data_IF_274210510138
#
_entry.id   IF_274210510138
#
_cell.length_a   1.000
_cell.length_b   1.000
_cell.length_c   1.000
_cell.angle_alpha   90.00
_cell.angle_beta   90.00
_cell.angle_gamma   90.00
#
_symmetry.space_group_name_H-M   'P 1'
#
loop_
_entity.id
_entity.type
_entity.pdbx_description
1 polymer ?
#
# COMPACT_ATOMS: atom_id res chain seq x y z
N UNK A 1 -51.21 -33.12 39.79
CA UNK A 1 -50.78 -31.72 38.47
C UNK A 1 -49.35 -31.16 39.40
N UNK A 2 -48.98 -31.52 40.38
CA UNK A 2 -47.26 -31.08 41.07
C UNK A 2 -45.99 -31.49 40.49
N UNK A 3 -46.17 -32.91 39.45
CA UNK A 3 -45.27 -33.93 38.96
C UNK A 3 -44.58 -33.14 37.76
N UNK A 4 -45.54 -32.83 37.09
CA UNK A 4 -45.68 -32.70 35.19
C UNK A 4 -44.56 -31.18 35.55
N UNK A 5 -44.82 -30.16 36.11
CA UNK A 5 -44.13 -28.83 36.15
C UNK A 5 -42.70 -29.11 36.67
N UNK A 6 -42.05 -30.18 37.23
CA UNK A 6 -41.10 -30.61 37.30
C UNK A 6 -39.86 -31.05 36.29
N UNK A 7 -40.69 -31.68 35.51
CA UNK A 7 -40.35 -32.81 34.74
C UNK A 7 -40.15 -31.32 33.35
N UNK A 8 -40.88 -30.68 33.48
CA UNK A 8 -40.79 -29.63 32.05
C UNK A 8 -39.54 -28.32 32.43
N UNK A 9 -39.75 -28.38 34.13
CA UNK A 9 -38.14 -27.10 34.50
C UNK A 9 -36.62 -27.80 34.37
N UNK A 10 -37.10 -29.72 34.27
CA UNK A 10 -35.53 -30.49 34.34
C UNK A 10 -35.14 -30.51 32.88
N UNK A 11 -35.81 -30.66 31.94
CA UNK A 11 -35.96 -30.36 30.84
C UNK A 11 -35.67 -29.43 29.86
N UNK A 12 -36.37 -28.18 30.35
CA UNK A 12 -35.96 -26.56 29.70
C UNK A 12 -34.41 -26.02 30.26
N UNK A 13 -33.66 -26.69 31.13
CA UNK A 13 -32.59 -26.13 31.67
C UNK A 13 -30.98 -27.15 31.52
N UNK A 14 -31.15 -27.92 30.15
CA UNK A 14 -30.23 -27.98 29.12
C UNK A 14 -29.90 -26.61 28.81
N UNK A 15 -29.73 -25.68 28.68
CA UNK A 15 -28.90 -24.54 28.04
C UNK A 15 -27.53 -25.37 28.54
N UNK A 16 -27.50 -26.59 27.47
CA UNK A 16 -25.92 -26.52 27.14
C UNK A 16 -25.20 -25.45 26.96
N UNK A 17 -25.01 -24.77 27.84
CA UNK A 17 -23.65 -23.62 27.57
C UNK A 17 -22.25 -24.87 26.88
N UNK A 18 -22.66 -24.84 25.67
CA UNK A 18 -21.77 -25.58 24.96
C UNK A 18 -20.20 -24.52 24.82
N UNK A 19 -19.61 -25.28 25.76
CA UNK A 19 -18.33 -24.48 25.73
C UNK A 19 -18.24 -23.54 24.38
N UNK A 20 -17.58 -22.52 24.41
CA UNK A 20 -17.21 -21.69 23.26
C UNK A 20 -16.00 -21.97 22.64
N UNK A 21 -15.86 -22.95 21.24
CA UNK A 21 -14.75 -23.29 20.84
C UNK A 21 -13.61 -21.94 20.78
N UNK A 22 -12.11 -22.20 21.10
CA UNK A 22 -11.27 -21.70 21.55
C UNK A 22 -10.22 -22.39 21.39
N UNK A 23 -8.99 -21.82 20.56
CA UNK A 23 -7.67 -21.48 20.70
C UNK A 23 -6.81 -20.53 21.20
N UNK A 24 -5.80 -21.02 21.86
CA UNK A 24 -4.71 -20.43 22.25
C UNK A 24 -3.56 -21.35 22.01
N UNK A 25 -2.12 -20.37 21.47
CA UNK A 25 -0.83 -21.33 20.89
C UNK A 25 0.12 -19.86 21.44
N UNK A 26 0.87 -20.52 22.19
CA UNK A 26 2.24 -19.93 22.58
C UNK A 26 3.21 -20.57 22.46
N UNK A 27 3.80 -19.88 21.34
CA UNK A 27 4.77 -20.46 20.25
C UNK A 27 6.19 -20.07 20.61
N UNK A 28 7.28 -20.53 20.91
CA UNK A 28 8.87 -19.86 20.84
C UNK A 28 9.04 -20.21 19.63
N UNK A 29 8.97 -20.75 18.93
CA UNK A 29 9.46 -21.06 17.24
C UNK A 29 8.90 -21.77 16.57
N UNK A 30 8.20 -21.39 15.23
CA UNK A 30 7.98 -22.25 14.09
C UNK A 30 8.61 -21.91 13.13
N UNK A 31 9.03 -23.49 12.36
CA UNK A 31 9.98 -23.64 11.21
C UNK A 31 8.82 -24.38 10.83
N UNK A 32 8.40 -24.35 9.29
CA UNK A 32 7.98 -25.18 8.42
C UNK A 32 7.88 -25.02 6.89
N UNK A 33 8.62 -25.98 6.18
CA UNK A 33 8.70 -25.73 4.50
C UNK A 33 8.12 -26.94 4.00
N UNK A 34 7.92 -26.32 2.80
CA UNK A 34 7.20 -27.36 2.04
C UNK A 34 8.26 -28.04 1.20
N UNK A 35 8.41 -29.29 0.67
CA UNK A 35 9.43 -30.10 0.24
C UNK A 35 9.14 -29.93 -1.71
N UNK A 36 8.10 -29.80 -2.08
CA UNK A 36 7.25 -29.66 -2.90
C UNK A 36 6.05 -28.70 -3.42
N UNK A 37 5.68 -28.18 -4.43
CA UNK A 37 4.39 -27.67 -4.76
C UNK A 37 3.04 -28.62 -4.30
N UNK A 38 3.24 -29.73 -3.99
CA UNK A 38 1.94 -30.91 -3.48
C UNK A 38 2.24 -31.57 -2.59
N UNK A 39 3.13 -31.02 -1.21
CA UNK A 39 3.78 -31.56 -0.16
C UNK A 39 3.04 -30.52 0.45
N UNK A 40 2.75 -31.70 2.11
CA UNK A 40 1.97 -30.52 2.77
C UNK A 40 3.44 -29.93 3.62
N UNK A 41 3.05 -28.37 4.17
CA UNK A 41 3.91 -27.92 4.85
C UNK A 41 4.48 -28.74 6.44
N UNK A 42 6.06 -29.23 6.59
CA UNK A 42 6.41 -29.99 7.34
C UNK A 42 7.18 -29.22 8.41
N UNK A 43 7.40 -29.61 9.23
CA UNK A 43 8.32 -28.83 10.14
C UNK A 43 8.64 -29.24 11.78
N UNK A 44 8.90 -28.19 12.23
CA UNK A 44 9.22 -28.56 14.12
C UNK A 44 8.32 -26.99 14.77
N UNK A 45 7.39 -26.97 15.70
CA UNK A 45 7.07 -26.41 16.67
C UNK A 45 7.33 -26.47 18.00
N UNK A 46 7.99 -25.36 18.75
CA UNK A 46 8.34 -25.41 20.00
C UNK A 46 7.66 -24.80 20.45
N UNK A 47 6.60 -24.87 21.81
CA UNK A 47 5.44 -24.19 22.11
C UNK A 47 5.84 -24.03 23.65
N UNK A 48 5.36 -23.27 24.80
CA UNK A 48 5.66 -23.26 25.93
C UNK A 48 3.70 -23.39 26.36
N UNK A 49 2.56 -23.04 25.63
CA UNK A 49 1.75 -23.49 25.54
C UNK A 49 0.47 -23.65 24.77
N UNK A 50 -0.09 -24.89 24.73
CA UNK A 50 -1.29 -25.40 23.65
C UNK A 50 -2.59 -25.15 24.48
N UNK A 51 -3.55 -24.60 24.37
CA UNK A 51 -4.61 -24.95 24.55
C UNK A 51 -5.52 -24.61 23.53
N UNK A 52 -6.75 -26.02 23.60
CA UNK A 52 -8.26 -26.32 22.78
C UNK A 52 -9.00 -26.59 23.30
N UNK A 53 -10.28 -26.12 22.95
CA UNK A 53 -11.57 -25.85 23.55
C UNK A 53 -12.66 -26.11 22.19
N UNK A 54 -12.44 -27.28 21.90
CA UNK A 54 -13.45 -27.92 20.85
C UNK A 54 -14.91 -28.71 20.94
N UNK A 55 -16.60 -27.76 20.71
CA UNK A 55 -17.27 -28.17 21.09
C UNK A 55 -17.24 -29.44 22.25
N UNK A 56 -16.56 -29.06 23.44
CA UNK A 56 -16.86 -29.12 24.76
C UNK A 56 -15.17 -30.08 25.24
N UNK A 57 -14.62 -30.40 24.18
CA UNK A 57 -13.50 -31.48 24.53
C UNK A 57 -12.19 -30.37 24.87
N UNK A 58 -11.48 -30.62 25.44
CA UNK A 58 -10.26 -30.08 26.30
C UNK A 58 -9.33 -30.75 25.85
N UNK A 59 -8.28 -29.73 25.38
CA UNK A 59 -6.65 -30.52 25.09
C UNK A 59 -5.87 -29.11 25.45
N UNK A 60 -4.65 -29.54 26.42
CA UNK A 60 -4.29 -28.57 27.50
C UNK A 60 -2.79 -29.07 27.36
N UNK A 61 -1.31 -28.24 26.58
CA UNK A 61 0.01 -28.88 26.85
C UNK A 61 0.78 -27.81 27.81
N UNK A 62 0.55 -27.50 28.66
CA UNK A 62 1.49 -26.58 29.65
C UNK A 62 2.50 -26.94 30.34
N UNK A 63 3.89 -26.59 29.61
CA UNK A 63 5.38 -26.45 30.00
C UNK A 63 5.86 -25.79 31.51
N UNK A 64 6.76 -26.20 32.13
CA UNK A 64 6.72 -25.96 33.34
C UNK A 64 8.42 -25.91 33.33
N UNK A 65 9.19 -24.86 34.33
CA UNK A 65 10.25 -24.54 34.39
C UNK A 65 11.44 -24.61 33.07
N UNK A 66 11.12 -23.52 32.34
CA UNK A 66 11.89 -23.14 30.96
C UNK A 66 12.01 -24.80 29.61
N UNK A 67 11.25 -25.79 30.10
CA UNK A 67 11.14 -26.77 29.12
C UNK A 67 10.39 -26.29 27.96
N UNK A 68 10.32 -27.27 26.64
CA UNK A 68 9.77 -26.73 25.59
C UNK A 68 8.65 -27.94 24.97
N UNK A 69 7.70 -27.59 24.87
CA UNK A 69 6.77 -28.56 23.98
C UNK A 69 7.56 -28.93 22.44
N UNK A 70 8.24 -29.57 22.14
CA UNK A 70 8.76 -29.50 20.72
C UNK A 70 8.01 -30.73 20.22
N UNK A 71 6.95 -30.29 19.14
CA UNK A 71 6.50 -31.66 18.34
C UNK A 71 7.06 -31.20 16.81
N UNK A 72 6.30 -32.38 15.95
CA UNK A 72 6.47 -32.26 14.82
C UNK A 72 5.47 -31.52 14.40
N UNK A 73 5.31 -30.34 13.19
CA UNK A 73 4.24 -30.27 12.55
C UNK A 73 3.64 -30.34 11.68
N UNK A 74 2.54 -30.32 10.97
CA UNK A 74 2.48 -30.69 9.35
C UNK A 74 0.75 -30.02 9.12
N UNK A 75 1.04 -29.03 8.29
CA UNK A 75 -0.41 -28.83 7.70
C UNK A 75 -0.19 -28.93 6.44
N UNK A 76 -1.53 -29.34 6.56
CA UNK A 76 -2.23 -30.08 5.35
C UNK A 76 -3.59 -29.49 4.91
N UNK A 77 -3.93 -29.32 3.34
CA UNK A 77 -4.99 -28.82 2.96
C UNK A 77 -6.40 -28.22 3.66
N UNK A 78 -6.74 -29.27 4.88
CA UNK A 78 -7.73 -29.09 5.61
C UNK A 78 -7.31 -29.40 6.86
N UNK A 79 -6.65 -29.84 7.44
CA UNK A 79 -6.03 -29.74 9.03
C UNK A 79 -4.54 -29.19 9.07
N UNK A 80 -4.56 -29.06 10.51
CA UNK A 80 -3.21 -28.91 10.94
C UNK A 80 -2.93 -29.45 12.22
N UNK A 81 -1.80 -30.26 12.30
CA UNK A 81 -1.41 -31.29 13.47
C UNK A 81 0.47 -31.15 13.64
N UNK A 82 0.12 -31.80 14.94
CA UNK A 82 0.63 -31.95 16.35
C UNK A 82 0.92 -33.19 16.25
N UNK A 83 2.60 -33.74 16.45
CA UNK A 83 2.99 -34.94 16.69
C UNK A 83 4.42 -35.14 17.66
N UNK A 84 3.88 -35.58 18.85
CA UNK A 84 4.91 -35.72 19.71
C UNK A 84 5.11 -37.19 20.49
N UNK A 85 5.77 -38.55 20.66
CA UNK A 85 6.38 -39.35 21.18
C UNK A 85 5.06 -40.27 21.24
N UNK A 86 4.24 -40.36 20.21
CA UNK A 86 3.16 -40.93 19.50
C UNK A 86 1.90 -40.51 20.13
N UNK A 87 1.66 -38.97 20.76
CA UNK A 87 0.17 -37.87 20.73
C UNK A 87 0.29 -37.46 19.47
N UNK A 88 -0.51 -37.70 18.93
CA UNK A 88 -1.01 -36.62 17.71
C UNK A 88 -2.54 -35.66 18.42
N UNK A 89 -1.79 -34.00 18.02
CA UNK A 89 -3.14 -33.57 18.24
C UNK A 89 -3.72 -32.95 16.61
N UNK A 90 -4.99 -32.74 16.35
CA UNK A 90 -5.09 -32.39 14.64
C UNK A 90 -6.36 -31.27 15.08
N UNK A 91 -6.31 -29.91 14.67
CA UNK A 91 -7.53 -29.44 14.41
C UNK A 91 -8.10 -29.23 12.89
N UNK A 92 -9.21 -29.67 12.33
CA UNK A 92 -9.38 -29.01 11.03
C UNK A 92 -9.40 -27.27 10.76
N UNK A 93 -9.49 -27.08 9.72
CA UNK A 93 -9.00 -25.81 8.96
C UNK A 93 -10.59 -25.93 7.81
N UNK A 94 -10.71 -24.51 7.71
CA UNK A 94 -12.02 -24.19 6.92
C UNK A 94 -11.20 -24.21 5.76
N UNK A 95 -11.91 -24.92 4.30
CA UNK A 95 -11.78 -24.90 3.16
C UNK A 95 -11.00 -23.99 2.91
N UNK A 96 -11.44 -22.38 2.58
CA UNK A 96 -11.06 -20.99 1.84
C UNK A 96 -9.42 -20.80 2.31
N UNK A 97 -8.89 -21.27 3.96
CA UNK A 97 -8.54 -20.89 4.60
C UNK A 97 -6.79 -20.77 3.69
N UNK A 98 -6.31 -19.37 3.79
CA UNK A 98 -5.12 -18.82 2.66
C UNK A 98 -3.47 -19.76 3.44
N UNK A 99 -3.98 -20.28 4.58
CA UNK A 99 -2.58 -21.16 5.23
C UNK A 99 -2.02 -22.11 3.79
N UNK A 100 -3.27 -22.82 3.05
CA UNK A 100 -2.46 -23.79 2.10
C UNK A 100 -1.48 -23.21 0.69
N UNK A 101 -1.64 -21.77 0.55
CA UNK A 101 -0.60 -21.34 -0.16
C UNK A 101 0.60 -21.40 0.39
N UNK A 102 1.00 -21.91 1.67
CA UNK A 102 2.29 -21.04 2.09
C UNK A 102 3.08 -22.28 1.90
N UNK A 103 4.29 -22.03 1.47
CA UNK A 103 5.45 -22.78 1.29
C UNK A 103 6.73 -22.46 1.82
N UNK A 104 6.36 -21.44 3.01
CA UNK A 104 7.52 -21.78 4.08
C UNK A 104 6.93 -20.62 5.37
N UNK A 105 6.60 -21.42 6.42
CA UNK A 105 6.28 -20.34 7.53
C UNK A 105 7.00 -20.25 8.77
N UNK A 106 7.51 -18.96 9.18
CA UNK A 106 8.65 -18.98 10.20
C UNK A 106 7.87 -18.24 11.20
N UNK A 107 7.92 -18.58 12.52
CA UNK A 107 7.28 -17.22 13.03
C UNK A 107 8.03 -17.64 14.42
N UNK A 108 8.39 -16.76 15.53
CA UNK A 108 9.19 -16.58 16.79
C UNK A 108 8.28 -15.72 17.76
N UNK A 109 8.24 -16.30 18.89
CA UNK A 109 7.42 -15.49 20.29
C UNK A 109 6.19 -15.73 19.97
N UNK A 110 5.61 -16.24 18.83
CA UNK A 110 4.23 -15.47 18.62
C UNK A 110 2.99 -16.14 19.79
N UNK A 111 2.31 -15.56 20.26
CA UNK A 111 1.01 -15.66 20.77
C UNK A 111 -0.34 -15.74 19.67
N UNK A 112 -1.35 -16.62 19.48
CA UNK A 112 -2.29 -16.78 18.54
C UNK A 112 -3.13 -17.31 19.43
N UNK A 113 -4.27 -16.37 20.00
CA UNK A 113 -5.73 -16.66 20.47
C UNK A 113 -6.57 -16.29 19.18
N UNK A 114 -7.76 -17.34 18.96
CA UNK A 114 -8.76 -18.22 18.35
C UNK A 114 -9.97 -17.76 19.29
N UNK A 115 -11.24 -16.73 19.33
CA UNK A 115 -11.88 -16.96 20.25
C UNK A 115 -13.34 -16.65 19.43
N UNK A 116 -14.67 -16.93 19.95
CA UNK A 116 -15.74 -16.42 19.40
C UNK A 116 -15.79 -14.37 19.69
N UNK A 117 -15.12 -13.72 20.13
CA UNK A 117 -15.10 -12.61 20.10
C UNK A 117 -14.06 -11.95 19.59
N UNK A 118 -12.70 -12.42 19.14
CA UNK A 118 -11.58 -11.96 18.90
C UNK A 118 -10.48 -13.00 18.34
N UNK A 119 -10.03 -12.14 17.12
CA UNK A 119 -8.84 -13.17 16.77
C UNK A 119 -7.23 -12.20 17.34
N UNK A 120 -6.39 -12.76 17.77
CA UNK A 120 -5.43 -11.67 18.36
C UNK A 120 -4.16 -12.77 18.15
N UNK A 121 -3.02 -11.99 17.25
CA UNK A 121 -2.02 -12.69 16.56
C UNK A 121 -0.84 -11.79 17.09
N UNK A 122 -0.14 -12.29 18.03
CA UNK A 122 1.00 -11.11 18.28
C UNK A 122 2.19 -11.61 17.83
N UNK A 123 3.84 -11.05 17.38
CA UNK A 123 4.71 -11.96 17.45
C UNK A 123 6.09 -10.88 16.98
N UNK A 124 7.37 -11.65 17.93
CA UNK A 124 8.27 -10.75 17.31
C UNK A 124 8.74 -10.82 15.60
N UNK A 125 8.77 -12.22 14.87
CA UNK A 125 9.30 -12.00 13.93
C UNK A 125 7.70 -13.26 13.07
N UNK A 126 7.32 -13.10 11.68
CA UNK A 126 5.97 -13.97 11.42
C UNK A 126 6.62 -14.04 9.59
N UNK A 127 7.68 -14.77 9.06
CA UNK A 127 7.77 -14.99 7.79
C UNK A 127 6.96 -15.75 7.29
N UNK A 128 6.02 -15.49 5.63
CA UNK A 128 5.69 -16.37 4.89
C UNK A 128 5.72 -16.07 3.58
N UNK A 129 6.63 -17.39 2.71
CA UNK A 129 6.69 -17.25 2.16
C UNK A 129 5.36 -18.14 0.98
N UNK A 130 4.74 -17.43 -0.08
CA UNK A 130 3.24 -17.58 -1.01
C UNK A 130 3.97 -17.90 -2.19
N UNK A 131 4.48 -18.76 -2.61
CA UNK A 131 4.82 -18.79 -4.08
C UNK A 131 5.99 -18.47 -4.50
N UNK A 132 5.70 -16.73 -5.26
CA UNK A 132 6.89 -16.15 -5.46
C UNK A 132 6.62 -14.88 -4.40
N UNK A 133 5.92 -15.00 -3.67
CA UNK A 133 6.17 -13.71 -2.67
C UNK A 133 6.81 -13.84 -1.25
N UNK A 134 7.82 -13.28 -0.68
CA UNK A 134 8.10 -12.97 0.52
C UNK A 134 7.03 -11.93 1.24
N UNK A 135 6.79 -12.40 2.65
CA UNK A 135 5.33 -11.70 2.99
C UNK A 135 6.96 -12.03 4.95
N UNK A 136 7.08 -10.76 5.53
CA UNK A 136 7.89 -10.98 6.72
C UNK A 136 7.23 -9.16 7.44
N UNK A 137 6.91 -9.90 8.50
CA UNK A 137 6.10 -8.84 9.51
C UNK A 137 6.85 -8.89 10.89
N UNK A 138 7.10 -8.06 11.53
CA UNK A 138 7.83 -8.06 12.55
C UNK A 138 7.46 -6.63 13.33
N UNK A 139 7.80 -7.41 14.86
CA UNK A 139 6.72 -6.67 15.93
C UNK A 139 5.65 -6.40 15.97
N UNK A 140 4.57 -6.86 15.43
CA UNK A 140 3.08 -6.84 15.20
C UNK A 140 2.62 -7.82 16.27
N UNK A 141 1.26 -6.96 16.51
CA UNK A 141 -0.09 -7.48 17.04
C UNK A 141 -1.55 -7.48 16.33
N UNK A 142 -1.77 -8.25 15.81
CA UNK A 142 -2.73 -7.99 14.85
C UNK A 142 -3.82 -8.54 15.67
N UNK A 143 -5.46 -7.87 16.18
CA UNK A 143 -6.41 -7.98 16.14
C UNK A 143 -7.92 -7.57 15.23
N UNK A 144 -8.51 -8.42 15.06
CA UNK A 144 -9.94 -9.06 14.83
C UNK A 144 -10.86 -9.15 15.19
N UNK A 145 -11.78 -8.05 15.61
CA UNK A 145 -13.36 -8.59 15.73
C UNK A 145 -13.91 -9.66 15.49
N UNK A 146 -14.08 -10.65 15.84
CA UNK A 146 -14.90 -11.65 15.19
C UNK A 146 -16.17 -11.65 15.92
N UNK A 147 -17.54 -12.00 14.96
CA UNK A 147 -18.98 -12.96 15.82
C UNK A 147 -19.09 -14.01 16.33
N UNK A 148 -18.02 -14.99 15.91
CA UNK A 148 -18.15 -16.14 16.02
C UNK A 148 -16.89 -16.80 15.74
N UNK A 149 -16.62 -18.22 16.68
CA UNK A 149 -14.98 -18.89 16.35
C UNK A 149 -15.29 -19.36 14.83
N UNK A 150 -14.00 -18.55 14.25
CA UNK A 150 -13.43 -19.00 12.97
C UNK A 150 -11.73 -19.62 12.48
N UNK A 151 -11.46 -20.44 11.99
CA UNK A 151 -10.04 -20.57 11.57
C UNK A 151 -9.68 -19.47 10.25
N UNK A 152 -10.88 -18.92 9.63
CA UNK A 152 -10.70 -18.34 8.46
C UNK A 152 -10.00 -17.11 8.76
N UNK A 153 -9.04 -17.09 9.18
CA UNK A 153 -8.66 -15.52 9.84
C UNK A 153 -8.02 -14.49 8.68
N UNK A 154 -7.96 -14.68 7.14
CA UNK A 154 -8.15 -13.56 6.38
C UNK A 154 -9.44 -12.70 6.46
N UNK A 155 -10.49 -13.74 5.93
CA UNK A 155 -11.98 -13.28 5.37
C UNK A 155 -12.66 -12.44 7.00
N UNK A 156 -11.74 -13.07 8.32
CA UNK A 156 -12.64 -12.30 9.28
C UNK A 156 -12.10 -11.08 9.37
N UNK A 157 -10.07 -11.09 9.55
CA UNK A 157 -9.40 -9.70 9.70
C UNK A 157 -9.69 -8.49 8.62
N UNK A 158 -10.34 -8.63 7.19
CA UNK A 158 -10.53 -7.76 5.87
C UNK A 158 -11.60 -7.19 6.21
N UNK A 159 -12.56 -7.39 7.93
CA UNK A 159 -13.68 -6.61 7.89
C UNK A 159 -13.22 -5.55 8.85
N UNK A 160 -12.51 -5.91 10.21
CA UNK A 160 -12.42 -5.08 11.22
C UNK A 160 -11.03 -5.55 12.29
N UNK A 161 -9.83 -4.84 11.86
CA UNK A 161 -8.84 -5.46 11.68
C UNK A 161 -8.07 -4.24 12.70
N UNK A 162 -7.33 -4.23 13.68
CA UNK A 162 -6.18 -3.26 14.08
C UNK A 162 -4.58 -4.13 14.15
N UNK A 163 -3.90 -3.36 13.69
CA UNK A 163 -2.03 -4.12 13.38
C UNK A 163 -1.67 -2.37 14.26
N UNK A 164 -1.22 -3.21 15.45
CA UNK A 164 -0.27 -1.89 16.31
C UNK A 164 1.36 -2.78 16.37
N UNK A 165 2.04 -1.75 16.40
CA UNK A 165 3.60 -2.86 17.61
C UNK A 165 3.34 -3.84 18.28
N UNK A 166 3.63 -4.54 18.61
CA UNK A 166 3.51 -5.23 20.02
C UNK A 166 4.35 -5.45 21.08
N UNK A 167 5.55 -4.65 21.07
CA UNK A 167 6.09 -3.54 21.98
C UNK A 167 6.00 -2.50 21.55
N UNK A 168 5.24 -1.64 22.39
CA UNK A 168 5.02 0.18 21.80
C UNK A 168 6.64 0.60 21.87
N UNK A 169 7.56 0.06 22.22
CA UNK A 169 9.00 0.88 22.28
C UNK A 169 9.33 0.72 20.77
N UNK A 170 9.03 0.08 20.32
CA UNK A 170 9.94 -0.34 19.09
C UNK A 170 8.55 -0.33 17.81
N UNK A 171 9.21 -0.08 16.51
CA UNK A 171 8.29 0.33 15.00
C UNK A 171 7.89 -1.46 14.59
N UNK A 172 6.56 -1.23 14.36
CA UNK A 172 6.00 -2.66 13.94
C UNK A 172 6.88 -2.50 11.87
N UNK A 173 6.58 -3.02 11.85
CA UNK A 173 7.31 -3.55 10.29
C UNK A 173 6.74 -4.28 9.26
N UNK A 174 6.39 -4.28 7.96
CA UNK A 174 5.60 -4.90 6.92
C UNK A 174 6.79 -5.56 6.21
N UNK A 175 7.01 -6.58 5.31
CA UNK A 175 7.93 -6.12 3.87
C UNK A 175 7.51 -7.53 3.52
N UNK A 176 7.29 -7.12 2.00
CA UNK A 176 6.50 -7.53 0.68
C UNK A 176 7.41 -7.75 -0.51
N UNK A 177 8.10 -8.34 -0.85
CA UNK A 177 8.89 -8.84 -1.74
C UNK A 177 8.56 -9.65 -3.01
N UNK A 178 8.92 -9.93 -4.47
CA UNK A 178 9.15 -10.92 -5.17
C UNK A 178 10.15 -11.69 -5.61
N UNK A 179 10.06 -13.06 -4.88
CA UNK A 179 11.07 -13.81 -4.85
C UNK A 179 11.72 -14.33 -6.11
N UNK A 180 10.15 -13.94 -7.29
CA UNK A 180 10.46 -14.80 -8.74
C UNK A 180 11.27 -13.34 -9.79
N UNK A 181 11.44 -12.60 -9.20
CA UNK A 181 12.01 -11.23 -9.72
C UNK A 181 11.31 -11.00 -11.28
N UNK A 182 10.08 -11.54 -11.51
CA UNK A 182 9.45 -11.25 -12.79
C UNK A 182 8.49 -9.94 -12.68
N UNK A 183 8.34 -9.43 -11.32
CA UNK A 183 7.57 -8.40 -11.58
C UNK A 183 8.04 -7.13 -10.61
N UNK A 184 9.57 -7.88 -10.07
CA UNK A 184 10.55 -6.72 -9.56
C UNK A 184 10.05 -5.36 -8.29
N UNK A 185 8.93 -6.29 -7.44
CA UNK A 185 8.57 -5.76 -6.66
C UNK A 185 9.06 -5.68 -4.83
N UNK A 186 9.22 -4.66 -4.72
CA UNK A 186 9.74 -4.31 -3.12
C UNK A 186 8.73 -4.18 -2.52
N UNK A 187 8.08 -3.63 -1.07
CA UNK A 187 7.82 -2.71 -0.55
C UNK A 187 7.85 -3.08 1.10
N UNK A 188 8.46 -1.88 1.87
CA UNK A 188 8.98 -1.96 3.32
C UNK A 188 8.15 -1.02 3.80
N UNK A 189 7.13 -1.13 5.01
CA UNK A 189 6.27 -0.31 5.96
C UNK A 189 6.97 -0.34 6.94
N UNK A 190 6.93 0.61 7.61
CA UNK A 190 7.19 0.75 9.16
C UNK A 190 6.22 1.69 9.45
N UNK A 191 4.94 1.19 10.56
CA UNK A 191 3.60 1.97 11.15
C UNK A 191 3.97 1.49 12.58
N UNK A 192 2.71 2.73 13.03
CA UNK A 192 2.31 2.06 14.67
C UNK A 192 1.04 1.83 14.57
N UNK A 193 0.39 1.77 13.66
CA UNK A 193 -0.96 2.16 13.21
C UNK A 193 -1.36 1.44 12.00
N UNK A 194 -1.98 0.48 11.69
CA UNK A 194 -2.79 0.19 10.23
C UNK A 194 -4.42 -0.50 10.59
N UNK A 195 -5.19 0.12 10.42
CA UNK A 195 -6.17 -0.54 10.58
C UNK A 195 -7.23 -0.53 9.88
N UNK A 196 -8.02 -1.98 9.39
CA UNK A 196 -9.07 -1.82 8.20
C UNK A 196 -10.32 -2.07 9.11
N UNK A 197 -11.42 -0.92 8.93
CA UNK A 197 -12.58 -1.16 8.82
C UNK A 197 -13.44 -0.93 8.00
N UNK A 198 -14.83 -1.83 7.59
CA UNK A 198 -16.06 -1.78 6.37
C UNK A 198 -15.55 -1.14 5.33
N UNK A 199 -15.34 0.42 5.05
CA UNK A 199 -14.73 0.72 4.14
C UNK A 199 -13.61 1.58 3.90
N UNK A 200 -12.55 1.63 4.89
CA UNK A 200 -11.25 2.64 4.84
C UNK A 200 -10.26 0.92 5.42
N UNK A 201 -9.46 1.25 4.75
CA UNK A 201 -7.78 0.97 4.99
C UNK A 201 -6.87 1.93 4.98
N UNK A 202 -6.42 2.28 6.68
CA UNK A 202 -5.80 3.13 7.18
C UNK A 202 -4.37 3.06 7.87
N UNK A 203 -3.70 3.59 7.32
CA UNK A 203 -1.78 3.63 8.02
C UNK A 203 -1.71 4.79 8.53
N UNK A 204 -1.24 4.62 10.09
CA UNK A 204 -0.15 5.88 10.06
C UNK A 204 1.32 5.42 9.54
N UNK A 205 1.70 5.75 8.79
CA UNK A 205 2.84 6.04 8.02
C UNK A 205 4.08 6.53 8.90
N UNK A 206 4.84 5.59 9.70
CA UNK A 206 6.49 6.04 9.89
C UNK A 206 7.32 6.30 8.87
N UNK A 207 7.38 5.24 8.02
CA UNK A 207 8.25 5.10 6.35
C UNK A 207 7.52 3.90 5.62
N UNK A 208 7.18 4.32 4.18
CA UNK A 208 6.85 3.45 3.51
C UNK A 208 8.04 3.60 1.95
N UNK A 209 8.67 2.43 1.96
CA UNK A 209 9.48 2.39 0.74
C UNK A 209 8.61 1.60 -0.08
N UNK A 210 8.81 1.63 -1.44
CA UNK A 210 8.33 0.67 -2.16
C UNK A 210 9.12 0.80 -3.58
N UNK A 211 9.54 -0.66 -4.33
CA UNK A 211 10.23 -0.71 -6.05
C UNK A 211 9.36 -1.00 -6.92
N UNK A 212 8.67 -0.90 -8.13
CA UNK A 212 7.85 -1.49 -8.70
C UNK A 212 8.42 -1.68 -10.13
N UNK A 213 9.03 -1.98 -10.87
CA UNK A 213 9.35 -2.59 -12.09
C UNK A 213 10.63 -0.99 -12.26
N UNK A 214 11.97 -0.69 -11.10
CA UNK A 214 12.51 0.00 -11.03
C UNK A 214 12.41 1.28 -10.77
N UNK A 215 10.71 1.36 -10.43
CA UNK A 215 10.04 2.81 -10.06
C UNK A 215 10.53 2.59 -8.48
N UNK A 216 10.72 3.49 -7.91
CA UNK A 216 11.28 3.97 -6.55
C UNK A 216 9.52 5.07 -6.37
N UNK A 217 9.27 4.68 -5.31
CA UNK A 217 8.11 5.42 -4.41
C UNK A 217 8.35 5.67 -2.62
N UNK A 218 8.33 6.53 -2.00
CA UNK A 218 8.77 6.69 -0.56
C UNK A 218 7.62 7.85 0.04
N UNK A 219 7.10 7.52 1.39
CA UNK A 219 6.28 8.38 2.04
C UNK A 219 7.05 8.64 3.53
N UNK A 220 7.56 9.23 3.99
CA UNK A 220 8.17 9.31 5.77
C UNK A 220 6.87 10.71 6.27
N UNK A 221 6.59 10.23 7.55
CA UNK A 221 6.02 10.65 8.69
C UNK A 221 4.58 11.01 8.06
N UNK A 222 2.89 10.74 7.86
CA UNK A 222 2.44 10.73 7.47
C UNK A 222 0.95 9.76 7.70
N UNK A 223 0.27 9.84 6.86
CA UNK A 223 -0.85 8.94 6.67
C UNK A 223 -1.40 9.00 5.53
N UNK A 224 -2.13 7.21 5.41
CA UNK A 224 -2.40 6.72 3.85
C UNK A 224 -3.93 6.35 4.49
N UNK A 225 -5.21 6.83 4.09
CA UNK A 225 -6.56 6.19 4.08
C UNK A 225 -7.02 6.03 2.87
N UNK A 226 -7.27 4.86 2.62
CA UNK A 226 -7.69 4.33 0.97
C UNK A 226 -9.52 3.65 1.52
N UNK A 227 -10.13 4.04 0.53
CA UNK A 227 -11.18 3.10 0.57
C UNK A 227 -11.02 1.71 0.28
N UNK A 228 -11.64 1.00 1.35
CA UNK A 228 -11.69 -0.30 1.35
C UNK A 228 -13.44 -0.68 0.63
N UNK A 229 -13.45 -2.08 -0.71
CA UNK A 229 -14.59 -2.63 -1.30
C UNK A 229 -15.56 -2.68 0.34
N UNK A 230 -16.52 -2.70 1.28
CA UNK A 230 -17.13 -3.07 2.14
C UNK A 230 -17.78 -5.26 1.91
N UNK A 231 -17.36 -5.07 0.48
CA UNK A 231 -17.92 -6.04 0.10
C UNK A 231 -16.45 -7.49 -0.09
N UNK A 232 -15.42 -6.98 -0.14
CA UNK A 232 -14.52 -7.79 0.11
C UNK A 232 -14.46 -8.62 1.10
N UNK A 233 -14.31 -10.20 0.56
CA UNK A 233 -14.45 -10.80 1.66
C UNK A 233 -13.16 -11.72 1.86
N UNK A 234 -12.06 -11.24 0.86
CA UNK A 234 -10.37 -11.80 1.30
C UNK A 234 -9.53 -11.05 1.02
N UNK A 235 -8.40 -11.64 1.58
CA UNK A 235 -6.99 -9.76 0.84
C UNK A 235 -7.07 -9.75 -0.65
N UNK A 236 -7.45 -9.22 -1.27
CA UNK A 236 -7.05 -8.81 -2.43
C UNK A 236 -5.99 -7.89 -2.86
N UNK A 237 -5.41 -7.63 -3.23
CA UNK A 237 -4.08 -6.55 -3.33
C UNK A 237 -4.85 -5.97 -4.52
N UNK A 238 -5.13 -6.21 -5.76
CA UNK A 238 -5.35 -5.45 -6.78
C UNK A 238 -6.51 -4.21 -6.34
N UNK A 239 -7.46 -5.23 -5.71
CA UNK A 239 -8.97 -4.90 -5.41
C UNK A 239 -8.36 -3.45 -3.88
N UNK A 240 -7.70 -3.78 -3.16
CA UNK A 240 -6.97 -2.38 -1.96
C UNK A 240 -6.44 -1.73 -2.89
N UNK A 241 -5.78 -1.71 -4.26
CA UNK A 241 -4.74 -0.98 -5.00
C UNK A 241 -5.77 0.20 -5.21
N UNK A 242 -7.18 -0.82 -6.50
CA UNK A 242 -8.35 -0.17 -6.61
C UNK A 242 -9.13 0.97 -6.23
N UNK A 243 -9.50 0.05 -4.76
CA UNK A 243 -9.73 1.27 -3.48
C UNK A 243 -9.32 2.63 -3.29
N UNK A 244 -7.55 2.36 -3.10
CA UNK A 244 -6.87 3.78 -3.05
C UNK A 244 -6.58 4.35 -4.05
N UNK A 245 -6.73 3.82 -5.31
CA UNK A 245 -6.88 4.82 -6.66
C UNK A 245 -8.13 5.23 -6.65
N UNK A 246 -9.49 4.75 -6.28
CA UNK A 246 -11.13 5.27 -6.41
C UNK A 246 -11.02 6.75 -5.39
N UNK A 247 -10.80 6.05 -4.42
CA UNK A 247 -10.91 7.33 -3.27
C UNK A 247 -9.56 7.17 -2.15
N UNK A 248 -8.76 8.21 -1.85
CA UNK A 248 -7.90 7.87 -0.69
C UNK A 248 -7.37 9.28 -0.32
N UNK A 249 -6.88 9.86 0.70
CA UNK A 249 -5.56 10.77 1.31
C UNK A 249 -4.72 9.87 1.57
N UNK A 250 -3.27 10.33 1.01
CA UNK A 250 -1.97 10.23 1.25
C UNK A 250 -1.03 11.88 2.21
N UNK A 251 -1.15 11.61 3.00
CA UNK A 251 -0.38 12.82 3.62
C UNK A 251 1.14 12.33 4.11
N UNK A 252 2.11 13.22 3.67
CA UNK A 252 3.40 12.69 4.14
C UNK A 252 4.61 14.10 4.05
N UNK A 253 5.06 13.61 4.83
CA UNK A 253 6.27 14.83 5.20
C UNK A 253 7.35 14.91 4.18
N UNK A 254 7.68 13.76 3.80
CA UNK A 254 8.10 13.53 2.25
C UNK A 254 7.74 12.26 1.82
N UNK A 255 7.71 12.71 0.16
CA UNK A 255 7.16 11.87 -0.90
C UNK A 255 8.09 12.13 -1.53
N UNK A 256 9.04 10.78 -2.15
CA UNK A 256 9.87 10.30 -2.82
C UNK A 256 8.86 9.31 -4.06
N UNK A 257 9.41 10.43 -5.26
CA UNK A 257 8.87 9.08 -6.79
C UNK A 257 9.96 9.65 -7.69
N UNK A 258 10.48 8.74 -8.42
CA UNK A 258 11.71 8.54 -8.64
C UNK A 258 11.00 7.37 -9.86
N UNK A 259 10.77 7.86 -11.24
CA UNK A 259 10.62 7.12 -12.49
C UNK A 259 11.82 7.14 -13.68
N UNK A 260 11.92 6.55 -14.18
CA UNK A 260 13.12 6.86 -15.42
C UNK A 260 12.95 8.36 -16.11
N UNK A 261 12.06 8.50 -16.51
CA UNK A 261 11.73 9.93 -16.98
C UNK A 261 11.50 11.46 -15.76
N UNK A 262 11.51 11.13 -14.57
CA UNK A 262 10.90 12.06 -13.73
C UNK A 262 11.85 11.46 -12.30
N UNK A 263 12.30 12.22 -11.64
CA UNK A 263 12.73 12.16 -10.13
C UNK A 263 13.00 13.24 -9.62
N UNK A 264 11.44 13.15 -9.05
CA UNK A 264 11.05 14.20 -8.04
C UNK A 264 10.81 14.33 -6.97
N UNK A 265 11.24 14.68 -6.01
CA UNK A 265 11.58 14.27 -4.43
C UNK A 265 10.34 16.32 -3.83
N UNK A 266 9.21 15.28 -3.34
CA UNK A 266 8.46 16.34 -2.64
C UNK A 266 7.79 16.51 -1.33
N UNK A 267 8.30 17.65 -0.61
CA UNK A 267 8.64 18.28 0.71
C UNK A 267 6.67 18.44 1.46
N UNK A 268 6.49 17.90 2.50
CA UNK A 268 5.33 18.43 3.02
C UNK A 268 4.19 18.34 2.07
N UNK A 269 3.85 16.96 1.33
CA UNK A 269 2.55 17.03 0.45
C UNK A 269 1.32 16.31 0.84
N UNK A 270 0.39 16.33 0.04
CA UNK A 270 -1.02 15.78 0.47
C UNK A 270 -1.49 15.67 -1.04
N UNK A 271 -1.23 14.69 -1.42
CA UNK A 271 -2.13 13.74 -2.37
C UNK A 271 -3.39 13.01 -2.21
N UNK A 272 -4.55 13.57 -2.98
CA UNK A 272 -5.96 12.86 -2.85
C UNK A 272 -6.50 12.70 -3.73
N UNK A 273 -6.96 11.24 -3.84
CA UNK A 273 -7.88 11.19 -4.84
C UNK A 273 -9.67 10.68 -4.50
N UNK A 274 -10.52 11.69 -5.29
CA UNK A 274 -12.14 11.05 -5.24
C UNK A 274 -12.24 10.97 -6.47
N UNK A 275 -13.54 10.47 -6.29
CA UNK A 275 -14.46 9.66 -7.27
C UNK A 275 -14.24 10.94 -8.63
N UNK A 276 -13.75 12.00 -9.08
CA UNK A 276 -13.75 12.26 -9.94
C UNK A 276 -12.42 12.87 -10.43
N UNK A 277 -11.72 13.22 -9.66
CA UNK A 277 -10.44 13.90 -9.48
C UNK A 277 -9.39 14.19 -8.41
N UNK A 278 -8.14 13.15 -9.38
CA UNK A 278 -6.36 13.67 -8.39
C UNK A 278 -5.81 15.14 -7.99
N UNK A 279 -5.86 15.10 -6.93
CA UNK A 279 -5.25 16.43 -6.28
C UNK A 279 -4.22 16.50 -5.39
N UNK A 280 -3.10 16.79 -6.21
CA UNK A 280 -1.66 17.26 -5.24
C UNK A 280 -1.04 18.17 -4.81
N UNK A 281 -0.85 18.78 -3.43
CA UNK A 281 -0.21 20.15 -3.13
C UNK A 281 0.93 19.57 -2.33
N UNK A 282 1.52 20.63 -2.64
CA UNK A 282 2.92 20.31 -1.41
C UNK A 282 3.29 21.97 -1.27
N UNK A 283 3.78 22.28 -0.03
CA UNK A 283 4.53 22.90 0.26
C UNK A 283 6.01 23.49 -0.63
N UNK A 284 6.73 22.19 -0.71
CA UNK A 284 8.22 22.85 -1.78
C UNK A 284 8.06 21.14 -2.53
N UNK A 285 8.65 21.21 -3.60
CA UNK A 285 9.01 19.92 -3.92
C UNK A 285 10.87 20.27 -4.94
N UNK A 286 11.24 19.59 -5.46
CA UNK A 286 12.62 19.65 -5.78
C UNK A 286 12.86 18.31 -7.22
N UNK A 287 12.72 18.72 -8.73
CA UNK A 287 12.61 17.91 -9.75
C UNK A 287 14.33 18.31 -10.09
N UNK A 288 14.94 16.91 -10.42
CA UNK A 288 16.31 16.71 -10.75
C UNK A 288 16.53 16.36 -12.37
N UNK A 289 16.88 17.16 -13.18
CA UNK A 289 17.46 16.34 -14.14
C UNK A 289 18.91 16.33 -14.59
N UNK A 290 19.37 15.15 -15.06
CA UNK A 290 20.93 15.17 -14.96
C UNK A 290 21.50 15.82 -13.36
N UNK A 291 22.62 16.85 -13.44
CA UNK A 291 23.11 17.43 -12.29
C UNK A 291 22.31 18.26 -11.46
N UNK A 292 21.20 18.95 -12.23
CA UNK A 292 20.51 19.91 -12.70
C UNK A 292 19.32 19.61 -11.32
N UNK A 293 18.95 20.68 -10.19
CA UNK A 293 18.05 20.78 -9.57
C UNK A 293 17.20 21.82 -9.84
N UNK A 294 15.83 21.96 -10.12
CA UNK A 294 14.56 22.54 -9.74
C UNK A 294 14.07 22.79 -8.79
N UNK A 295 13.96 23.87 -7.89
CA UNK A 295 12.89 23.86 -6.95
C UNK A 295 11.97 24.58 -7.06
N UNK A 296 10.87 24.05 -6.48
CA UNK A 296 9.50 25.14 -6.67
C UNK A 296 8.92 25.15 -5.34
N UNK A 297 8.06 26.02 -5.11
CA UNK A 297 7.17 25.89 -3.87
C UNK A 297 5.92 26.50 -4.05
N UNK A 298 4.72 26.08 -2.99
CA UNK A 298 3.38 26.36 -3.59
C UNK A 298 3.02 25.48 -4.54
N UNK A 299 3.21 24.37 -4.61
CA UNK A 299 2.97 23.42 -5.69
C UNK A 299 1.30 22.43 -5.42
N UNK A 300 0.00 22.96 -6.50
CA UNK A 300 -0.92 22.39 -6.26
C UNK A 300 -1.27 22.08 -7.96
N UNK A 301 -1.65 20.64 -8.00
CA UNK A 301 -1.87 20.44 -9.22
C UNK A 301 -3.58 19.77 -8.79
N UNK A 302 -4.19 19.85 -10.02
CA UNK A 302 -5.74 19.24 -10.18
C UNK A 302 -5.93 18.33 -11.31
N UNK A 303 -6.21 17.26 -11.31
CA UNK A 303 -6.26 16.50 -12.75
C UNK A 303 -7.75 15.90 -12.56
N UNK A 304 -8.44 15.84 -13.64
CA UNK A 304 -9.74 14.95 -13.70
C UNK A 304 -9.13 13.39 -13.76
N UNK A 305 -9.88 12.26 -13.10
CA UNK A 305 -10.41 11.35 -13.48
C UNK A 305 -10.52 10.60 -14.69
N UNK A 306 -10.36 9.43 -15.75
CA UNK A 306 -10.92 9.46 -16.69
C UNK A 306 -12.03 8.18 -16.27
N UNK A 307 -13.36 9.31 -16.61
CA UNK A 307 -14.93 8.16 -16.27
C UNK A 307 -15.07 6.89 -17.37
N UNK A 308 -14.11 6.73 -17.92
CA UNK A 308 -14.39 5.44 -19.05
C UNK A 308 -13.32 4.60 -19.22
N UNK A 309 -12.29 4.59 -17.85
CA UNK A 309 -11.73 3.24 -17.57
C UNK A 309 -11.93 2.67 -16.57
N UNK A 310 -12.36 1.27 -16.89
CA UNK A 310 -12.80 0.33 -15.86
C UNK A 310 -11.83 -0.91 -15.25
N UNK A 311 -10.81 -0.33 -16.23
CA UNK A 311 -9.58 -0.98 -15.68
C UNK A 311 -8.68 0.26 -15.51
N UNK A 312 -9.08 0.67 -14.14
CA UNK A 312 -7.56 1.49 -13.49
C UNK A 312 -6.25 0.87 -13.24
N UNK A 313 -5.60 -0.30 -13.29
CA UNK A 313 -4.31 -0.80 -13.70
C UNK A 313 -4.03 -0.57 -15.08
N UNK A 314 -4.58 0.53 -16.14
CA UNK A 314 -4.30 1.25 -17.08
C UNK A 314 -3.97 2.40 -16.68
N UNK A 315 -2.07 2.62 -16.77
CA UNK A 315 -1.64 3.74 -16.18
C UNK A 315 -2.01 5.10 -17.41
N UNK A 316 -2.96 4.96 -18.40
CA UNK A 316 -3.05 5.94 -18.84
C UNK A 316 -4.22 6.50 -18.59
N UNK A 317 -4.98 6.04 -17.73
CA UNK A 317 -6.28 6.20 -17.23
C UNK A 317 -6.28 7.56 -16.16
N UNK A 318 -5.61 7.76 -15.69
CA UNK A 318 -4.97 9.18 -14.84
C UNK A 318 -4.21 10.09 -15.52
N UNK A 319 -3.39 9.73 -16.92
CA UNK A 319 -2.99 10.69 -18.38
C UNK A 319 -3.80 11.47 -18.63
N UNK A 320 -5.21 10.22 -19.45
CA UNK A 320 -6.06 10.93 -20.32
C UNK A 320 -6.57 11.91 -19.59
N UNK A 321 -7.36 11.40 -17.81
CA UNK A 321 -8.13 12.21 -17.31
C UNK A 321 -7.36 13.48 -17.39
N UNK A 322 -5.82 13.86 -16.71
CA UNK A 322 -5.48 14.90 -16.98
C UNK A 322 -5.28 15.75 -18.09
N UNK A 323 -5.18 14.98 -19.21
CA UNK A 323 -5.09 15.83 -20.57
C UNK A 323 -6.52 16.19 -20.67
N UNK A 324 -7.41 15.91 -19.79
CA UNK A 324 -8.76 16.39 -20.46
C UNK A 324 -9.07 17.58 -19.77
N UNK A 325 -8.56 17.85 -18.40
CA UNK A 325 -8.90 18.79 -17.29
C UNK A 325 -7.48 18.69 -16.44
N UNK A 326 -6.63 19.66 -16.68
CA UNK A 326 -5.40 20.07 -15.91
C UNK A 326 -5.84 21.37 -15.21
N UNK A 327 -5.45 21.62 -13.89
CA UNK A 327 -5.01 22.62 -13.22
C UNK A 327 -3.74 22.72 -12.68
N UNK A 328 -2.60 23.65 -12.88
CA UNK A 328 -1.41 23.14 -11.95
C UNK A 328 -0.93 24.44 -11.96
N UNK A 329 -0.39 24.53 -10.62
CA UNK A 329 0.16 25.83 -10.08
C UNK A 329 1.29 26.26 -9.23
N UNK A 330 2.47 26.69 -9.77
CA UNK A 330 3.53 27.12 -8.37
C UNK A 330 3.47 28.44 -8.54
N UNK A 331 3.60 29.04 -6.96
CA UNK A 331 4.09 30.15 -6.63
C UNK A 331 5.52 30.62 -6.54
N UNK A 332 6.18 29.82 -6.46
CA UNK A 332 7.84 30.24 -7.21
C UNK A 332 8.35 29.04 -7.60
N UNK A 333 9.05 28.97 -8.89
CA UNK A 333 10.41 28.18 -9.14
C UNK A 333 11.40 29.07 -9.39
N UNK A 334 12.59 28.16 -8.82
CA UNK A 334 13.71 28.47 -8.59
C UNK A 334 14.58 27.80 -9.64
N UNK A 335 15.61 28.03 -10.64
CA UNK A 335 16.36 27.66 -11.17
C UNK A 335 17.70 27.23 -10.21
N UNK A 336 17.69 26.07 -9.55
CA UNK A 336 18.95 26.15 -8.92
C UNK A 336 20.58 26.59 -9.83
N UNK A 337 20.81 26.78 -10.94
CA UNK A 337 22.16 27.12 -11.76
C UNK A 337 22.90 28.02 -11.03
N UNK A 338 23.96 27.49 -9.14
CA UNK A 338 24.48 28.50 -9.35
C UNK A 338 25.44 29.42 -10.03
N UNK A 339 25.39 28.64 -11.58
CA UNK A 339 26.54 29.29 -12.53
C UNK A 339 25.83 30.15 -14.10
N UNK A 340 24.76 30.31 -13.76
CA UNK A 340 24.16 30.75 -15.27
C UNK A 340 23.17 31.91 -14.23
N UNK A 341 23.37 33.15 -14.11
CA UNK A 341 22.74 34.58 -13.32
C UNK A 341 21.97 35.33 -13.99
N UNK A 342 21.81 34.40 -15.56
CA UNK A 342 20.54 35.16 -16.56
C UNK A 342 18.75 35.11 -16.39
N UNK A 343 18.45 34.18 -15.99
CA UNK A 343 17.30 33.93 -16.01
C UNK A 343 16.76 33.54 -14.28
N UNK A 344 16.43 34.72 -13.59
CA UNK A 344 15.80 34.41 -12.18
C UNK A 344 14.29 34.19 -12.11
N UNK A 345 14.44 33.24 -11.31
CA UNK A 345 12.79 32.88 -10.82
C UNK A 345 11.67 33.25 -11.88
N UNK A 346 10.50 32.09 -11.81
CA UNK A 346 9.15 32.29 -12.48
C UNK A 346 8.24 32.04 -11.08
N UNK A 347 7.33 33.30 -11.00
CA UNK A 347 6.55 33.28 -10.06
C UNK A 347 5.11 33.38 -10.56
N UNK A 348 4.32 32.74 -9.66
CA UNK A 348 2.65 32.56 -10.61
C UNK A 348 2.64 31.89 -11.73
N UNK A 349 2.98 30.83 -11.94
CA UNK A 349 2.97 29.84 -12.69
C UNK A 349 1.60 29.31 -12.60
N UNK A 350 1.06 29.16 -13.85
CA UNK A 350 0.03 28.53 -14.05
C UNK A 350 -0.24 28.01 -15.21
N UNK A 351 -0.50 26.50 -15.47
CA UNK A 351 -0.93 25.73 -16.50
C UNK A 351 -2.23 25.43 -16.29
N UNK A 352 -2.87 25.60 -17.37
CA UNK A 352 -4.55 25.09 -17.21
C UNK A 352 -4.52 23.83 -18.74
N UNK A 353 -4.58 23.25 -19.17
CA UNK A 353 -5.04 22.15 -19.60
C UNK A 353 -6.80 21.73 -19.83
N UNK A 354 -7.26 22.03 -20.99
CA UNK A 354 -8.63 21.57 -21.39
C UNK A 354 -8.99 21.07 -22.34
N UNK A 355 -9.34 19.69 -22.63
CA UNK A 355 -9.88 18.72 -23.99
C UNK A 355 -8.62 18.96 -24.91
N UNK A 356 -7.40 18.74 -24.19
CA UNK A 356 -5.73 18.95 -24.43
C UNK A 356 -5.44 20.45 -25.40
N UNK A 357 -6.36 21.27 -24.92
CA UNK A 357 -5.69 22.36 -25.33
C UNK A 357 -4.96 23.02 -24.04
N UNK A 358 -4.07 23.97 -23.95
CA UNK A 358 -3.09 24.23 -22.84
C UNK A 358 -2.77 25.71 -23.60
N UNK A 359 -2.83 26.43 -21.55
CA UNK A 359 -2.47 27.77 -21.49
C UNK A 359 -1.33 27.88 -20.26
N UNK A 360 -0.19 28.33 -20.18
CA UNK A 360 0.86 28.37 -19.22
C UNK A 360 0.85 29.73 -19.31
N UNK A 361 0.93 30.35 -18.10
CA UNK A 361 0.87 31.83 -17.73
C UNK A 361 2.02 32.10 -16.51
N UNK A 362 2.54 32.93 -16.37
CA UNK A 362 3.60 33.04 -14.82
C UNK A 362 4.45 34.42 -15.24
N UNK A 363 4.94 34.69 -14.37
CA UNK A 363 5.74 36.41 -14.20
C UNK A 363 7.40 35.80 -14.25
N UNK A 364 8.06 36.19 -15.45
CA UNK A 364 9.61 35.83 -15.54
C UNK A 364 10.24 37.00 -14.63
N UNK A 365 11.07 36.97 -13.75
CA UNK A 365 12.24 37.72 -13.28
C UNK A 365 13.76 37.83 -13.98
N UNK A 366 13.32 39.18 -15.03
CA UNK A 366 15.00 39.74 -15.83
C UNK A 366 14.92 40.95 -14.92
N UNK A 367 15.05 42.14 -15.31
CA UNK A 367 15.50 43.30 -14.54
C UNK A 367 13.83 43.71 -14.31
N UNK A 368 12.85 43.27 -14.33
CA UNK A 368 11.40 43.81 -13.87
C UNK A 368 10.74 42.05 -14.13
N UNK A 369 9.51 42.38 -13.53
CA UNK A 369 8.88 40.69 -13.90
C UNK A 369 7.65 40.86 -15.03
N UNK A 370 8.23 40.24 -16.03
CA UNK A 370 7.51 40.02 -17.26
C UNK A 370 6.56 39.08 -17.36
N UNK A 371 5.25 39.34 -18.05
CA UNK A 371 4.51 38.15 -18.22
C UNK A 371 4.96 37.24 -18.93
N UNK A 372 4.86 36.04 -18.55
CA UNK A 372 5.16 34.71 -19.84
C UNK A 372 3.42 34.59 -20.03
N UNK A 373 3.33 34.20 -21.23
CA UNK A 373 2.12 33.56 -22.06
C UNK A 373 2.42 32.50 -22.99
N UNK A 374 2.16 31.54 -22.56
CA UNK A 374 2.45 30.14 -23.56
C UNK A 374 1.10 29.44 -23.85
N UNK A 375 0.86 29.05 -24.97
CA UNK A 375 -0.37 28.51 -25.69
C UNK A 375 0.14 26.94 -26.38
N UNK A 376 -0.70 26.09 -26.95
CA UNK A 376 -0.65 25.01 -27.61
C UNK A 376 -1.61 23.81 -27.53
N UNK A 377 -0.94 22.96 -27.31
CA UNK A 377 -1.87 21.76 -27.73
C UNK A 377 -0.90 20.98 -27.33
N UNK A 378 -1.51 19.67 -26.39
CA UNK A 378 -0.93 18.39 -25.42
C UNK A 378 -1.80 17.21 -25.88
N UNK A 379 -1.12 16.39 -26.66
CA UNK A 379 -1.82 14.83 -26.91
C UNK A 379 -1.21 13.56 -26.68
N UNK A 380 -1.90 12.44 -26.61
CA UNK A 380 -1.61 11.18 -25.93
C UNK A 380 -1.42 10.48 -27.00
N UNK A 381 -0.72 10.14 -27.86
CA UNK A 381 -0.38 8.71 -28.73
C UNK A 381 -0.33 7.15 -27.87
N UNK A 382 -1.52 6.47 -28.11
CA UNK A 382 -1.69 5.42 -26.99
C UNK A 382 -0.92 4.23 -27.97
N UNK A 383 -0.69 4.53 -29.40
CA UNK A 383 0.18 3.58 -30.30
C UNK A 383 1.39 3.53 -29.99
N UNK A 384 1.83 4.63 -29.93
CA UNK A 384 3.36 4.86 -30.15
C UNK A 384 3.65 5.37 -28.42
N UNK A 385 2.85 5.37 -27.46
CA UNK A 385 3.02 5.73 -26.21
C UNK A 385 4.13 7.05 -25.76
N UNK A 386 3.72 7.59 -26.47
CA UNK A 386 4.42 9.26 -26.61
C UNK A 386 2.99 10.55 -26.05
N UNK A 387 3.52 11.38 -25.50
CA UNK A 387 3.26 12.46 -25.25
C UNK A 387 3.38 13.39 -26.16
N UNK A 388 2.53 14.34 -26.71
CA UNK A 388 3.17 15.60 -27.99
C UNK A 388 2.98 16.65 -27.01
N UNK A 389 3.61 17.76 -27.05
CA UNK A 389 3.37 18.96 -26.45
C UNK A 389 3.61 19.86 -27.17
N UNK A 390 2.28 20.68 -28.64
CA UNK A 390 2.57 21.63 -29.30
C UNK A 390 2.91 22.88 -28.84
N UNK A 391 3.50 23.62 -29.52
CA UNK A 391 3.68 24.93 -29.02
C UNK A 391 3.40 25.86 -29.81
N UNK A 392 1.89 25.95 -30.49
CA UNK A 392 1.19 27.15 -31.42
C UNK A 392 1.94 28.73 -31.06
N UNK A 393 1.94 29.11 -29.63
CA UNK A 393 2.37 30.40 -29.21
C UNK A 393 3.39 30.62 -28.00
N UNK A 394 4.28 31.60 -27.75
CA UNK A 394 4.96 31.45 -26.97
C UNK A 394 5.36 32.71 -26.87
N UNK A 395 5.52 33.86 -25.80
CA UNK A 395 5.43 35.12 -25.43
C UNK A 395 6.22 35.15 -23.99
N UNK A 396 7.53 36.01 -23.89
CA UNK A 396 7.80 36.78 -22.70
C UNK A 396 7.52 38.15 -23.10
N UNK A 397 6.50 38.78 -22.38
CA UNK A 397 5.95 40.31 -22.74
C UNK A 397 5.60 40.65 -24.02
N UNK A 398 6.32 41.39 -25.42
CA UNK A 398 6.38 41.09 -26.34
C UNK A 398 7.00 40.02 -27.69
N UNK A 399 7.96 39.73 -26.86
CA UNK A 399 8.72 39.26 -27.35
C UNK A 399 8.23 37.41 -27.71
N UNK A 400 8.56 36.71 -28.91
CA UNK A 400 8.47 35.56 -29.24
C UNK A 400 9.63 34.65 -27.95
N UNK A 401 8.89 33.46 -27.21
CA UNK A 401 10.05 32.42 -26.57
C UNK A 401 9.99 31.32 -26.43
N UNK A 402 9.09 31.02 -27.73
CA UNK A 402 9.76 29.30 -28.00
C UNK A 402 10.75 28.56 -27.14
N UNK A 403 12.00 28.71 -27.40
CA UNK A 403 12.94 27.74 -27.16
C UNK A 403 12.59 28.34 -25.77
N UNK A 404 12.46 29.41 -24.77
CA UNK A 404 11.97 29.14 -23.52
C UNK A 404 11.22 28.61 -23.19
N UNK A 405 9.96 28.78 -23.48
CA UNK A 405 8.98 27.36 -23.25
C UNK A 405 9.20 26.36 -23.48
N UNK A 406 9.90 25.35 -24.47
CA UNK A 406 10.68 24.47 -24.38
C UNK A 406 11.45 24.04 -23.32
N UNK A 407 12.56 25.16 -22.80
CA UNK A 407 13.34 24.52 -21.79
C UNK A 407 12.66 24.52 -20.61
N UNK A 408 11.37 25.15 -20.20
CA UNK A 408 10.56 24.84 -19.02
C UNK A 408 10.55 23.47 -18.79
N UNK A 409 9.69 22.94 -20.02
CA UNK A 409 9.24 21.75 -19.58
C UNK A 409 10.78 20.81 -19.35
N UNK A 410 11.72 21.03 -20.04
CA UNK A 410 12.90 20.28 -20.07
C UNK A 410 13.22 20.29 -18.20
N UNK A 411 12.73 21.13 -16.96
CA UNK A 411 13.54 21.21 -16.23
C UNK A 411 12.10 20.15 -15.16
N UNK A 412 11.45 19.76 -15.80
CA UNK A 412 10.55 18.64 -14.79
C UNK A 412 10.70 16.85 -15.70
N UNK A 413 10.92 16.79 -16.75
CA UNK A 413 11.25 15.67 -17.34
C UNK A 413 12.82 15.10 -17.63
N UNK A 414 12.86 13.95 -17.18
CA UNK A 414 14.33 13.91 -17.65
C UNK A 414 14.80 13.50 -19.35
N UNK A 415 16.09 14.20 -19.33
CA UNK A 415 16.34 14.69 -20.95
C UNK A 415 16.54 13.46 -21.56
N UNK A 416 16.95 12.22 -21.72
CA UNK A 416 16.77 10.74 -22.24
C UNK A 416 15.11 10.19 -22.69
N UNK A 417 14.28 10.99 -22.49
CA UNK A 417 13.25 10.80 -22.77
C UNK A 417 12.14 11.31 -23.51
N UNK A 418 12.86 12.95 -24.02
CA UNK A 418 12.27 14.47 -24.65
C UNK A 418 13.04 14.45 -25.62
N UNK A 419 12.61 14.53 -26.72
CA UNK A 419 13.01 14.78 -28.22
C UNK A 419 11.87 16.27 -28.32
N UNK A 420 13.17 17.44 -28.92
CA UNK A 420 13.05 18.58 -29.32
C UNK A 420 12.25 18.23 -30.74
N UNK A 421 11.33 18.53 -31.44
CA UNK A 421 11.14 18.38 -33.02
C UNK A 421 10.73 19.64 -33.49
N UNK A 422 11.14 21.01 -34.32
CA UNK A 422 10.71 22.60 -34.50
C UNK A 422 9.74 22.85 -33.23
N UNK A 423 8.62 22.96 -33.14
CA UNK A 423 7.66 23.26 -32.02
C UNK A 423 7.11 22.48 -31.30
N UNK A 424 7.76 21.20 -31.17
CA UNK A 424 6.84 20.02 -30.86
C UNK A 424 7.85 19.66 -29.59
N UNK A 425 7.67 18.96 -27.98
CA UNK A 425 7.83 18.22 -27.37
C UNK A 425 7.51 17.00 -27.35
N UNK A 426 8.03 16.06 -27.85
CA UNK A 426 7.74 14.38 -27.53
C UNK A 426 8.86 13.54 -26.32
N UNK A 427 7.55 13.43 -25.45
CA UNK A 427 8.00 12.33 -24.32
C UNK A 427 7.65 11.28 -24.43
N UNK A 428 8.49 10.00 -24.77
CA UNK A 428 8.31 8.67 -24.60
C UNK A 428 8.17 8.18 -23.06
N UNK A 429 6.88 7.74 -22.90
CA UNK A 429 6.32 7.12 -21.73
C UNK A 429 7.09 5.73 -21.30
#
# INVERSE_FOLDING_TARGET
>A
MKLILLVTAVLLNQITMASENYMYFLVSSMNMTKENSESPLLGSAIANHIYVNMQGNEFEIQTQNDDYFTAHAILEPDRFTFIKEGMKFSTELEDTNPLYSIDMLKAENAEIELSSSVIDIKGDEFNVYLGPVDFAVNNINMKCQVEKFTTSIDEACIKDTLIKPFNDEEIGSITLSDLSKAKEYKLDIQTNLLSIKDDELFIEVNTINGEYLKNFFGISRGQLSCYKDPNLNSIDVENLVYGCLKRSKIIGEKLKYKIPSLNAHINTASLSFDDNSMKLNADYASFKTGELVTYVSGMALTCDKDPVVSDINNPNAILNGCMRNTSFRLDKMDNGSQLDKKMSDIKDFKLKVTNGNFKLTGKVKLLMHISLDIKGRVTHDKKTKRIIIDVDKAKVGKISARKFALSIVKKFINVDNVKVVENSIIIQL
#
